data_IF_843290965376
#
_entry.id   IF_843290965376
#
_cell.length_a   1.000
_cell.length_b   1.000
_cell.length_c   1.000
_cell.angle_alpha   90.00
_cell.angle_beta   90.00
_cell.angle_gamma   90.00
#
_symmetry.space_group_name_H-M   'P 1'
#
loop_
_entity.id
_entity.type
_entity.pdbx_description
1 polymer ?
#
# COMPACT_ATOMS: atom_id res chain seq x y z
N UNK A 1 -18.92 -23.75 -28.85
CA UNK A 1 -19.71 -23.55 -27.44
C UNK A 1 -18.25 -23.67 -26.62
N UNK A 2 -17.70 -22.54 -25.62
CA UNK A 2 -16.38 -22.62 -24.57
C UNK A 2 -16.90 -22.40 -23.27
N UNK A 3 -16.50 -24.05 -22.52
CA UNK A 3 -16.89 -24.17 -21.46
C UNK A 3 -16.27 -23.20 -21.02
N UNK A 4 -17.05 -22.27 -19.61
CA UNK A 4 -15.71 -21.66 -19.20
C UNK A 4 -15.48 -22.67 -17.67
N UNK A 5 -13.70 -22.48 -17.70
CA UNK A 5 -13.25 -23.56 -16.61
C UNK A 5 -13.35 -23.05 -15.42
N UNK A 6 -13.93 -23.59 -14.35
CA UNK A 6 -14.06 -22.68 -13.29
C UNK A 6 -12.49 -22.91 -12.58
N UNK A 7 -12.15 -21.61 -12.26
CA UNK A 7 -10.68 -21.48 -11.69
C UNK A 7 -10.67 -21.87 -9.76
N UNK A 8 -9.92 -23.03 -9.97
CA UNK A 8 -9.38 -23.50 -8.16
C UNK A 8 -8.80 -22.25 -7.71
N UNK A 9 -9.52 -21.80 -6.83
CA UNK A 9 -8.66 -20.90 -5.61
C UNK A 9 -8.54 -21.28 -4.24
N UNK A 10 -6.87 -21.32 -4.53
CA UNK A 10 -6.30 -21.57 -3.24
C UNK A 10 -6.61 -20.73 -2.07
N UNK A 11 -6.32 -21.51 -0.63
CA UNK A 11 -6.25 -20.83 0.22
C UNK A 11 -5.00 -19.86 0.76
N UNK A 12 -5.07 -18.71 1.20
CA UNK A 12 -4.48 -17.84 1.49
C UNK A 12 -2.64 -18.62 2.35
N UNK A 13 -3.23 -19.12 3.38
CA UNK A 13 -2.34 -20.05 3.83
C UNK A 13 -1.17 -20.98 2.96
N UNK A 14 -2.22 -21.67 2.31
CA UNK A 14 -1.16 -23.07 1.17
C UNK A 14 -0.50 -21.95 0.45
N UNK A 15 -0.81 -20.87 -0.24
CA UNK A 15 -0.24 -20.06 -0.76
C UNK A 15 0.93 -19.73 -0.88
N UNK A 16 1.44 -18.93 1.02
CA UNK A 16 2.00 -18.71 1.25
C UNK A 16 3.07 -19.62 1.49
N UNK A 17 2.87 -21.33 2.17
CA UNK A 17 3.37 -22.49 2.33
C UNK A 17 4.08 -22.73 1.33
N UNK A 18 3.64 -22.51 0.14
CA UNK A 18 4.15 -22.97 -1.08
C UNK A 18 5.20 -22.36 -1.86
N UNK A 19 4.83 -21.01 -1.28
CA UNK A 19 5.77 -19.68 -1.81
C UNK A 19 7.28 -20.21 -0.66
N UNK A 20 7.15 -20.49 0.59
CA UNK A 20 8.04 -20.86 1.69
C UNK A 20 8.73 -21.74 0.98
N UNK A 21 8.29 -22.88 0.35
CA UNK A 21 8.68 -24.07 -0.12
C UNK A 21 9.73 -23.73 -1.38
N UNK A 22 9.19 -23.10 -2.02
CA UNK A 22 9.36 -22.44 -3.61
C UNK A 22 10.78 -21.95 -3.01
N UNK A 23 11.05 -21.01 -2.33
CA UNK A 23 12.44 -20.36 -2.12
C UNK A 23 13.33 -21.39 -0.94
N UNK A 24 13.31 -22.40 -0.84
CA UNK A 24 13.71 -23.56 -0.28
C UNK A 24 14.63 -24.26 -1.51
N UNK A 25 13.54 -24.99 -2.16
CA UNK A 25 13.57 -26.06 -3.15
C UNK A 25 13.40 -25.42 -4.47
N UNK A 26 13.20 -24.42 -4.62
CA UNK A 26 12.86 -23.57 -6.29
C UNK A 26 11.45 -23.80 -6.36
N UNK A 27 11.22 -23.13 -7.75
CA UNK A 27 10.32 -22.92 -8.30
C UNK A 27 9.18 -24.41 -8.77
N UNK A 28 10.23 -24.72 -9.44
CA UNK A 28 10.08 -26.17 -10.28
C UNK A 28 9.77 -27.76 -9.48
N UNK A 29 10.57 -27.71 -8.33
CA UNK A 29 10.47 -28.80 -7.33
C UNK A 29 9.60 -28.50 -6.48
N UNK A 30 9.42 -27.31 -6.05
CA UNK A 30 8.02 -27.02 -5.07
C UNK A 30 6.39 -26.89 -6.06
N UNK A 31 6.42 -26.62 -7.24
CA UNK A 31 5.41 -26.79 -8.66
C UNK A 31 5.01 -28.36 -8.70
N UNK A 32 6.52 -29.22 -8.52
CA UNK A 32 6.22 -30.37 -8.95
C UNK A 32 5.86 -31.36 -7.32
N UNK A 33 6.34 -30.82 -6.40
CA UNK A 33 5.73 -31.32 -4.95
C UNK A 33 4.21 -31.39 -4.42
N UNK A 34 3.88 -29.96 -4.72
CA UNK A 34 2.45 -29.50 -4.56
C UNK A 34 1.53 -30.13 -5.85
N UNK A 35 1.87 -30.24 -6.99
CA UNK A 35 0.75 -30.49 -8.48
C UNK A 35 0.55 -29.22 -8.58
N UNK A 36 1.35 -28.48 -8.45
CA UNK A 36 1.18 -27.06 -9.02
C UNK A 36 1.56 -26.85 -10.74
N UNK A 37 1.30 -26.11 -11.32
CA UNK A 37 1.91 -25.05 -12.40
C UNK A 37 2.93 -24.16 -11.93
N UNK A 38 4.22 -23.97 -12.52
CA UNK A 38 5.09 -23.39 -12.11
C UNK A 38 4.43 -21.75 -12.54
N UNK A 39 3.43 -21.62 -12.73
CA UNK A 39 3.08 -20.25 -13.59
C UNK A 39 2.71 -19.71 -12.63
N UNK A 40 1.79 -20.63 -11.35
CA UNK A 40 0.83 -19.95 -10.70
C UNK A 40 1.52 -19.56 -9.33
N UNK A 41 2.62 -20.56 -9.14
CA UNK A 41 3.67 -20.24 -7.86
C UNK A 41 4.60 -18.72 -8.57
N UNK A 42 4.71 -18.39 -9.88
CA UNK A 42 5.43 -17.59 -10.29
C UNK A 42 4.39 -15.74 -9.94
N UNK A 43 3.00 -16.34 -10.44
CA UNK A 43 1.67 -15.39 -10.47
C UNK A 43 1.68 -14.87 -8.96
N UNK A 44 1.83 -15.47 -7.79
CA UNK A 44 1.78 -15.74 -6.41
C UNK A 44 2.87 -14.59 -5.95
N UNK A 45 4.27 -14.60 -6.54
CA UNK A 45 5.49 -14.22 -6.26
C UNK A 45 5.31 -12.66 -6.37
N UNK A 46 4.61 -12.46 -7.62
CA UNK A 46 4.47 -11.04 -8.67
C UNK A 46 3.32 -10.54 -7.59
N UNK A 47 2.33 -10.85 -6.94
CA UNK A 47 1.25 -10.85 -6.38
C UNK A 47 2.10 -9.98 -5.32
N UNK A 48 2.74 -11.08 -3.98
CA UNK A 48 3.06 -10.19 -3.18
C UNK A 48 4.01 -9.61 -3.19
N UNK A 49 4.98 -9.45 -3.99
CA UNK A 49 5.99 -8.12 -4.53
C UNK A 49 4.99 -7.01 -4.79
N UNK A 50 4.36 -7.05 -5.03
CA UNK A 50 2.97 -5.87 -5.74
C UNK A 50 2.58 -5.27 -4.50
N UNK A 51 2.34 -6.41 -3.50
CA UNK A 51 1.23 -5.84 -3.02
C UNK A 51 2.46 -5.18 -1.43
N UNK A 52 3.56 -5.72 -1.25
CA UNK A 52 4.49 -5.62 -0.84
C UNK A 52 4.77 -3.59 -1.02
N UNK A 53 4.93 -3.17 -2.65
CA UNK A 53 5.30 -2.34 -3.08
C UNK A 53 4.35 -1.23 -2.75
N UNK A 54 3.26 -2.01 -2.87
CA UNK A 54 1.58 -0.47 -2.42
C UNK A 54 1.71 -0.57 -1.12
N UNK A 55 1.95 -1.04 -0.23
CA UNK A 55 2.10 -0.94 1.01
C UNK A 55 3.39 -0.43 1.57
N UNK A 56 4.30 -0.24 1.10
CA UNK A 56 5.77 0.86 0.78
C UNK A 56 5.12 2.30 0.23
N UNK A 57 4.49 2.26 -0.92
CA UNK A 57 3.64 3.42 -1.30
C UNK A 57 2.74 4.70 0.25
N UNK A 58 1.85 3.46 0.04
CA UNK A 58 1.09 4.03 1.32
C UNK A 58 1.47 4.44 2.38
N UNK A 59 2.62 3.84 2.95
CA UNK A 59 3.42 4.52 4.28
C UNK A 59 4.18 5.84 3.86
N UNK A 60 4.47 5.96 3.30
CA UNK A 60 5.24 7.18 2.16
C UNK A 60 4.16 8.11 2.09
N UNK A 61 2.91 8.00 1.69
CA UNK A 61 1.85 8.95 1.29
C UNK A 61 1.27 9.21 2.89
N UNK A 62 1.10 8.40 3.96
CA UNK A 62 1.05 8.70 5.25
C UNK A 62 2.07 9.75 5.97
N UNK A 63 2.89 9.44 5.40
CA UNK A 63 4.28 10.38 6.12
C UNK A 63 3.71 11.60 5.56
N UNK A 64 3.36 11.96 4.46
CA UNK A 64 3.35 13.43 3.98
C UNK A 64 2.31 13.45 3.95
N UNK A 65 1.21 12.82 4.25
CA UNK A 65 -0.31 13.23 4.87
C UNK A 65 -0.12 13.99 6.01
N UNK A 66 0.47 13.34 6.57
CA UNK A 66 1.18 14.33 8.54
C UNK A 66 1.88 15.42 8.48
N UNK A 67 2.86 15.44 7.43
CA UNK A 67 3.24 16.80 7.01
C UNK A 67 2.60 17.65 6.76
N UNK A 68 2.18 17.32 5.63
CA UNK A 68 0.60 18.31 4.72
C UNK A 68 -0.36 18.71 5.94
N UNK A 69 -0.86 18.10 6.90
CA UNK A 69 -1.61 18.56 8.01
C UNK A 69 -1.24 19.24 8.94
N UNK A 70 -0.16 18.87 9.09
CA UNK A 70 1.19 20.22 10.44
C UNK A 70 0.94 21.52 9.68
N UNK A 71 1.36 21.69 8.44
CA UNK A 71 1.53 22.97 7.55
C UNK A 71 0.24 23.50 7.54
N UNK A 72 -0.94 23.17 7.07
CA UNK A 72 -2.19 23.69 7.09
C UNK A 72 -2.77 24.08 8.34
N UNK A 73 -1.87 23.89 9.48
CA UNK A 73 -2.68 24.09 11.30
C UNK A 73 -1.86 25.18 11.03
N UNK A 74 -0.53 25.10 11.03
CA UNK A 74 0.70 25.83 10.98
C UNK A 74 0.14 27.43 10.30
N UNK A 75 -0.06 27.16 9.15
CA UNK A 75 -0.69 28.45 8.46
C UNK A 75 -2.41 28.74 8.50
N UNK A 76 -3.02 28.20 9.34
CA UNK A 76 -4.59 28.69 9.75
C UNK A 76 -4.26 29.50 11.19
N UNK A 77 -3.20 28.80 11.97
CA UNK A 77 -2.66 29.85 13.14
C UNK A 77 -2.47 31.47 12.80
N UNK A 78 -1.24 31.39 11.61
CA UNK A 78 -0.43 32.57 11.44
C UNK A 78 -1.66 33.62 10.42
N UNK A 79 -2.62 32.77 10.16
CA UNK A 79 -3.48 33.71 9.50
C UNK A 79 -4.40 34.32 10.21
N UNK A 80 -5.05 33.54 10.80
CA UNK A 80 -5.51 34.40 12.71
C UNK A 80 -4.59 35.13 13.29
N UNK A 81 -3.57 34.88 13.41
CA UNK A 81 -2.73 36.27 14.04
C UNK A 81 -2.93 37.21 13.21
N UNK A 82 -2.34 37.37 12.11
CA UNK A 82 -2.49 38.13 10.86
C UNK A 82 -4.11 39.35 10.55
N UNK A 83 -4.88 38.49 10.90
CA UNK A 83 -6.23 39.23 11.10
C UNK A 83 -6.53 39.24 12.15
N UNK A 84 -5.91 39.19 13.32
CA UNK A 84 -6.25 39.34 14.86
C UNK A 84 -5.57 41.21 14.90
N UNK A 85 -4.08 41.26 14.04
CA UNK A 85 -3.46 42.10 13.47
C UNK A 85 -4.07 43.29 12.73
N UNK A 86 -4.27 42.98 12.32
CA UNK A 86 -5.51 43.81 11.27
C UNK A 86 -6.55 44.46 11.91
N UNK A 87 -7.48 43.34 12.50
CA UNK A 87 -8.71 44.42 13.00
C UNK A 87 -8.27 45.20 14.37
N UNK A 88 -7.06 44.70 14.94
CA UNK A 88 -6.61 46.06 16.03
C UNK A 88 -5.58 47.39 15.41
N UNK A 89 -4.98 46.69 14.33
CA UNK A 89 -4.67 48.29 13.77
C UNK A 89 -5.64 49.28 13.21
N UNK A 90 -6.64 48.48 12.38
CA UNK A 90 -7.98 48.86 11.77
C UNK A 90 -8.74 49.77 12.56
N UNK A 91 -8.43 49.37 14.19
CA UNK A 91 -9.42 50.05 15.36
C UNK A 91 -8.66 51.74 16.12
N UNK A 92 -7.14 51.20 15.77
CA UNK A 92 -6.57 52.45 16.47
C UNK A 92 -6.13 53.48 15.35
N UNK A 93 -6.71 53.31 14.20
CA UNK A 93 -6.23 54.42 13.35
C UNK A 93 -7.43 55.94 13.05
N UNK A 94 -8.08 55.97 14.33
CA UNK A 94 -9.19 57.18 14.74
C UNK A 94 -7.87 58.03 15.22
#
# INVERSE_FOLDING_TARGET
MTTKKTRIKHAPEFKSEALKLAEKVGVAAAARQLSLYESQIYGWRKAVKKDAKISDRERELATENAKLKRLLAEQAEELDIVKKAATYFAKNLK
#
